data_IF_509210713166
#
_entry.id   IF_509210713166
#
_cell.length_a   1.000
_cell.length_b   1.000
_cell.length_c   1.000
_cell.angle_alpha   90.00
_cell.angle_beta   90.00
_cell.angle_gamma   90.00
#
_symmetry.space_group_name_H-M   'P 1'
#
loop_
_entity.id
_entity.type
_entity.pdbx_description
1 polymer ?
#
# COMPACT_ATOMS: atom_id res chain seq x y z
N UNK A 1 -5.02 2.45 -15.45
CA UNK A 1 -3.69 3.03 -15.25
C UNK A 1 -3.33 2.00 -13.77
N UNK A 2 -4.22 1.95 -12.83
CA UNK A 2 -3.66 1.74 -11.07
C UNK A 2 -3.81 -0.24 -11.38
N UNK A 3 -5.24 -0.66 -12.14
CA UNK A 3 -4.49 -1.90 -12.29
C UNK A 3 -3.81 -2.70 -13.16
N UNK A 4 -3.04 -1.77 -14.06
CA UNK A 4 -2.10 -2.28 -15.14
C UNK A 4 -1.21 -2.33 -14.27
N UNK A 5 -0.21 -1.49 -12.99
CA UNK A 5 0.53 -0.76 -12.38
C UNK A 5 0.06 -2.03 -11.23
N UNK A 6 -0.96 -2.63 -11.37
CA UNK A 6 -1.27 -3.79 -10.27
C UNK A 6 -0.31 -5.02 -10.66
N UNK A 7 -0.76 -5.49 -11.93
CA UNK A 7 -0.30 -6.60 -12.86
C UNK A 7 1.32 -6.25 -12.93
N UNK A 8 1.87 -5.37 -13.33
CA UNK A 8 3.33 -5.28 -12.92
C UNK A 8 4.46 -5.71 -12.24
N UNK A 9 3.63 -4.93 -10.99
CA UNK A 9 3.82 -5.62 -9.40
C UNK A 9 3.83 -7.04 -9.30
N UNK A 10 3.40 -7.37 -9.99
CA UNK A 10 2.49 -9.20 -9.90
C UNK A 10 4.57 -9.83 -10.85
N UNK A 11 4.38 -9.18 -12.03
CA UNK A 11 4.80 -9.26 -13.35
C UNK A 11 6.67 -9.57 -12.75
N UNK A 12 7.09 -8.49 -12.05
CA UNK A 12 8.82 -8.31 -11.39
C UNK A 12 8.36 -8.49 -10.14
N UNK A 13 7.63 -9.28 -9.76
CA UNK A 13 7.57 -9.72 -8.11
C UNK A 13 7.74 -8.96 -6.78
N UNK A 14 7.42 -7.63 -7.22
CA UNK A 14 7.67 -6.45 -6.41
C UNK A 14 7.24 -6.60 -4.80
N UNK A 15 7.47 -5.67 -4.08
CA UNK A 15 6.48 -5.58 -2.44
C UNK A 15 5.45 -4.81 -2.46
N UNK A 16 4.29 -5.06 -2.06
CA UNK A 16 2.84 -4.12 -2.64
C UNK A 16 2.96 -2.65 -1.80
N UNK A 17 4.31 -2.33 -0.80
CA UNK A 17 4.52 -1.29 -0.70
C UNK A 17 5.08 -0.56 -1.59
N UNK A 18 5.77 -0.89 -2.82
CA UNK A 18 6.56 -0.54 -3.65
C UNK A 18 4.88 -0.16 -5.14
N UNK A 19 3.75 -0.49 -4.91
CA UNK A 19 2.45 -0.44 -5.65
C UNK A 19 1.98 0.07 -5.03
N UNK A 20 1.97 0.55 -3.42
CA UNK A 20 1.19 1.70 -2.63
C UNK A 20 1.61 2.97 -2.91
N UNK A 21 3.26 3.03 -2.89
CA UNK A 21 3.75 4.05 -3.05
C UNK A 21 3.71 5.06 -4.38
N UNK A 22 3.73 3.97 -5.81
CA UNK A 22 3.74 4.20 -6.90
C UNK A 22 2.36 4.96 -7.14
N UNK A 23 1.25 4.12 -6.66
CA UNK A 23 -0.09 4.44 -7.07
C UNK A 23 -0.35 6.24 -6.46
N UNK A 24 0.31 6.17 -4.89
CA UNK A 24 0.18 7.74 -4.20
C UNK A 24 1.03 8.71 -4.58
N UNK A 25 2.33 8.31 -5.59
CA UNK A 25 3.42 8.99 -6.37
C UNK A 25 2.40 9.57 -7.42
N UNK A 26 1.74 8.61 -8.39
CA UNK A 26 0.90 9.01 -9.17
C UNK A 26 -0.07 10.28 -8.94
N UNK A 27 -0.88 9.89 -8.15
CA UNK A 27 -2.26 10.49 -7.51
C UNK A 27 -1.68 12.17 -6.99
N UNK A 28 -0.75 12.23 -6.39
CA UNK A 28 -0.15 13.60 -6.28
C UNK A 28 0.68 14.05 -7.04
N UNK A 29 1.15 13.60 -7.99
CA UNK A 29 1.54 14.33 -9.10
C UNK A 29 0.55 14.41 -10.05
N UNK A 30 -0.59 13.79 -10.60
CA UNK A 30 -1.63 14.12 -10.97
C UNK A 30 -2.49 15.33 -10.31
N UNK A 31 -2.79 15.65 -9.10
CA UNK A 31 -3.09 16.53 -8.72
C UNK A 31 -2.18 17.66 -9.01
N UNK A 32 -1.37 17.80 -9.23
CA UNK A 32 -0.43 19.43 -9.47
C UNK A 32 -0.10 19.36 -11.08
N UNK A 33 -0.59 18.46 -11.68
CA UNK A 33 -0.61 18.57 -13.04
C UNK A 33 -1.55 18.27 -14.03
N UNK A 34 -2.13 19.33 -14.65
CA UNK A 34 -3.05 18.71 -16.06
C UNK A 34 -2.08 18.06 -17.04
N UNK A 35 -2.30 16.47 -17.09
CA UNK A 35 -1.64 15.67 -17.70
C UNK A 35 -2.74 15.44 -18.81
N UNK A 36 -2.14 15.25 -20.07
CA UNK A 36 -2.93 14.85 -21.37
C UNK A 36 -3.12 13.07 -21.22
N UNK A 37 -4.05 12.12 -21.63
CA UNK A 37 -4.17 11.30 -21.47
C UNK A 37 -3.08 10.25 -22.30
N UNK A 38 -2.91 11.04 -23.24
CA UNK A 38 -1.56 10.32 -24.17
C UNK A 38 0.12 10.01 -23.18
N UNK A 39 0.00 11.24 -21.83
CA UNK A 39 1.53 10.64 -21.60
C UNK A 39 1.12 9.43 -19.82
N UNK A 40 -0.43 9.12 -19.55
CA UNK A 40 -0.09 8.74 -18.48
C UNK A 40 0.19 7.51 -18.10
N UNK A 41 0.71 6.94 -19.26
CA UNK A 41 1.49 5.28 -19.14
C UNK A 41 3.12 5.67 -18.69
N UNK A 42 3.43 6.76 -19.34
CA UNK A 42 5.13 7.36 -19.52
C UNK A 42 4.99 7.76 -17.62
N UNK A 43 4.09 8.49 -17.49
CA UNK A 43 3.99 8.80 -15.98
C UNK A 43 3.68 8.07 -15.10
N UNK A 44 3.07 6.90 -15.18
CA UNK A 44 2.44 5.80 -14.30
C UNK A 44 3.67 4.82 -13.95
N UNK A 45 4.70 4.26 -15.10
CA UNK A 45 5.50 3.58 -15.15
C UNK A 45 7.14 4.03 -14.67
N UNK A 46 7.09 5.42 -15.05
CA UNK A 46 8.21 6.29 -13.71
C UNK A 46 7.88 6.95 -12.31
N UNK A 47 6.38 6.82 -12.66
CA UNK A 47 6.02 6.28 -10.39
C UNK A 47 6.57 5.08 -10.28
N UNK A 48 5.80 3.99 -11.24
CA UNK A 48 6.05 2.56 -10.31
C UNK A 48 7.88 2.94 -10.03
N UNK A 49 8.50 2.77 -11.61
CA UNK A 49 9.74 2.94 -11.24
C UNK A 49 10.96 3.78 -10.13
N UNK A 50 10.21 4.57 -10.07
CA UNK A 50 10.93 5.59 -8.61
C UNK A 50 10.46 4.92 -7.60
N UNK A 51 9.13 4.41 -7.02
CA UNK A 51 8.59 3.75 -6.35
C UNK A 51 9.36 2.58 -5.65
N UNK A 52 9.88 1.56 -7.24
CA UNK A 52 10.77 0.83 -7.00
C UNK A 52 12.43 1.15 -6.37
N UNK A 53 13.04 2.09 -6.97
CA UNK A 53 14.02 2.49 -5.99
C UNK A 53 14.09 3.07 -4.86
N UNK A 54 12.80 3.46 -4.01
CA UNK A 54 12.67 3.82 -2.91
C UNK A 54 12.62 2.97 -1.95
N UNK A 55 11.82 1.66 -2.24
CA UNK A 55 11.19 0.51 -1.22
C UNK A 55 12.11 -1.14 -1.75
N UNK A 56 12.26 -1.12 -2.97
CA UNK A 56 13.24 -2.17 -2.93
C UNK A 56 14.75 -2.37 -2.94
N UNK A 57 15.07 -3.48 -2.62
CA UNK A 57 16.80 -3.81 -2.42
C UNK A 57 16.81 -3.85 -3.93
N UNK A 58 18.28 -3.31 -4.17
CA UNK A 58 19.50 -2.91 -5.54
C UNK A 58 19.15 -4.15 -6.54
N UNK A 59 18.89 -5.40 -5.56
CA UNK A 59 18.56 -6.88 -6.78
C UNK A 59 17.64 -6.63 -6.82
N UNK A 60 16.55 -6.15 -6.78
CA UNK A 60 15.23 -6.60 -7.02
C UNK A 60 14.35 -5.12 -7.99
N UNK A 61 15.43 -4.04 -8.04
CA UNK A 61 14.83 -3.27 -8.95
C UNK A 61 15.30 -3.62 -10.35
N UNK A 62 14.10 -3.85 -11.13
CA UNK A 62 14.21 -3.66 -13.00
C UNK A 62 14.75 -3.13 -13.48
N UNK A 63 15.67 -3.11 -14.16
CA UNK A 63 16.68 -2.95 -15.28
C UNK A 63 15.87 -1.88 -15.91
N UNK A 64 16.05 -0.38 -15.92
CA UNK A 64 15.10 0.52 -16.55
C UNK A 64 14.53 0.16 -18.19
N UNK A 65 15.80 -0.81 -19.21
CA UNK A 65 15.23 -1.13 -20.38
C UNK A 65 14.59 -2.12 -20.48
N UNK A 66 14.46 -3.28 -19.41
CA UNK A 66 13.56 -4.82 -19.19
C UNK A 66 12.04 -3.44 -18.87
N UNK A 67 11.96 -3.12 -17.86
CA UNK A 67 10.94 -2.50 -17.60
C UNK A 67 10.33 -1.50 -18.39
N UNK A 68 10.98 -1.40 -19.18
CA UNK A 68 10.35 -0.53 -20.36
C UNK A 68 9.62 -1.40 -21.55
N UNK A 69 10.24 -2.09 -21.72
CA UNK A 69 10.04 -3.25 -22.74
C UNK A 69 8.97 -4.41 -22.34
N UNK A 70 8.84 -4.53 -21.46
CA UNK A 70 8.03 -5.87 -20.81
C UNK A 70 6.99 -5.08 -20.39
N UNK A 71 6.60 -4.01 -19.67
CA UNK A 71 5.34 -3.43 -19.21
C UNK A 71 4.95 -2.93 -20.50
N UNK A 72 5.17 -2.82 -21.92
CA UNK A 72 4.25 -2.57 -22.83
C UNK A 72 3.62 -1.22 -22.87
N UNK A 73 4.45 0.07 -21.87
CA UNK A 73 4.09 1.03 -21.65
C UNK A 73 4.34 1.99 -23.22
N UNK A 74 5.33 1.68 -23.90
CA UNK A 74 5.12 2.69 -25.01
C UNK A 74 6.05 3.27 -24.65
N UNK A 75 6.85 3.55 -24.14
CA UNK A 75 8.07 4.81 -23.75
C UNK A 75 9.37 4.29 -23.80
N UNK A 76 9.94 5.00 -24.22
CA UNK A 76 11.98 4.51 -24.30
C UNK A 76 12.12 4.86 -22.05
N UNK A 77 13.13 4.51 -22.07
CA UNK A 77 14.10 4.66 -21.12
C UNK A 77 14.70 6.05 -21.11
N UNK A 78 14.79 6.94 -22.24
CA UNK A 78 15.10 8.16 -22.02
C UNK A 78 13.73 8.99 -21.67
N UNK A 79 12.41 8.74 -21.80
CA UNK A 79 11.65 9.64 -21.60
C UNK A 79 11.03 8.79 -20.05
N UNK A 80 10.97 8.07 -19.77
CA UNK A 80 10.65 7.50 -18.31
C UNK A 80 11.86 8.34 -17.41
N UNK A 81 13.45 8.11 -17.72
CA UNK A 81 14.27 8.93 -16.92
C UNK A 81 13.89 10.62 -16.61
N UNK A 82 13.17 11.06 -18.05
CA UNK A 82 13.04 13.05 -18.14
C UNK A 82 11.36 12.91 -17.05
N UNK A 83 10.58 11.62 -17.26
CA UNK A 83 9.65 12.16 -16.72
C UNK A 83 9.74 12.15 -14.85
N UNK A 84 10.74 10.78 -14.63
CA UNK A 84 10.57 10.63 -13.24
C UNK A 84 11.47 11.73 -12.60
N UNK A 85 12.69 13.04 -13.21
CA UNK A 85 12.79 13.92 -13.09
C UNK A 85 11.73 14.99 -12.99
N UNK A 86 10.71 15.19 -13.46
CA UNK A 86 9.83 16.18 -13.53
C UNK A 86 9.00 15.65 -12.78
N UNK A 87 8.59 14.43 -12.00
CA UNK A 87 7.86 14.03 -10.95
C UNK A 87 8.49 14.59 -9.62
N UNK A 88 9.77 14.00 -9.89
CA UNK A 88 10.83 14.72 -8.44
C UNK A 88 10.59 15.89 -7.96
N UNK A 89 10.79 16.65 -9.13
CA UNK A 89 11.03 18.49 -9.07
C UNK A 89 9.65 18.54 -8.89
N UNK A 90 8.32 17.89 -9.38
CA UNK A 90 7.15 18.50 -9.14
C UNK A 90 6.29 18.32 -7.82
N UNK A 91 7.20 17.15 -7.12
CA UNK A 91 6.52 16.61 -5.80
C UNK A 91 7.83 17.35 -4.64
N UNK A 92 8.60 18.11 -5.08
CA UNK A 92 9.96 18.73 -4.22
C UNK A 92 10.93 17.90 -3.37
N UNK A 93 10.58 16.66 -4.16
CA UNK A 93 11.67 15.39 -3.92
C UNK A 93 10.90 14.90 -2.25
N UNK A 94 9.66 15.21 -1.74
CA UNK A 94 9.13 14.68 -1.07
C UNK A 94 8.49 13.02 -1.34
N UNK A 95 9.37 12.02 -1.15
CA UNK A 95 8.74 11.08 -1.80
C UNK A 95 7.88 10.39 -0.49
N UNK A 96 7.68 10.86 0.89
CA UNK A 96 7.67 10.10 2.02
C UNK A 96 6.07 10.34 2.04
N UNK A 97 5.31 9.39 1.78
CA UNK A 97 3.79 9.31 2.15
C UNK A 97 3.44 8.37 2.66
N UNK A 98 2.34 8.18 4.06
CA UNK A 98 2.29 7.18 4.79
C UNK A 98 0.99 7.22 3.85
N UNK A 99 1.24 5.53 3.51
CA UNK A 99 -0.06 4.87 2.20
C UNK A 99 -1.01 4.39 3.81
N UNK A 100 -2.12 3.95 3.09
CA UNK A 100 -3.21 2.82 3.85
C UNK A 100 -2.01 1.73 4.33
N UNK A 101 -1.68 1.03 3.72
CA UNK A 101 -0.93 -0.56 3.75
C UNK A 101 0.23 -0.01 5.07
N UNK A 102 0.63 1.31 5.26
CA UNK A 102 1.54 1.41 6.68
C UNK A 102 0.98 1.34 8.03
N UNK A 103 -0.54 2.44 7.75
CA UNK A 103 -1.51 1.90 8.64
C UNK A 103 -1.78 0.53 9.27
N UNK A 104 -2.00 -0.13 7.94
CA UNK A 104 -2.26 -1.47 8.36
C UNK A 104 -1.25 -2.41 8.99
N UNK A 105 -0.03 -1.85 8.67
CA UNK A 105 0.78 -2.90 8.98
C UNK A 105 1.19 -2.31 10.92
N UNK A 106 0.68 -0.99 11.43
CA UNK A 106 0.68 -0.52 12.67
C UNK A 106 -0.23 -1.60 13.50
N UNK A 107 -1.31 -1.26 12.74
CA UNK A 107 -2.45 -1.97 13.50
C UNK A 107 -2.49 -3.18 13.91
N UNK A 108 -2.03 -4.34 12.71
CA UNK A 108 -1.48 -6.00 12.67
C UNK A 108 -0.58 -5.40 13.85
N UNK A 109 0.37 -5.09 13.64
CA UNK A 109 1.57 -5.40 14.80
C UNK A 109 1.40 -5.09 16.28
N UNK A 110 1.21 -3.69 16.69
CA UNK A 110 1.13 -3.14 17.95
C UNK A 110 -0.49 -3.63 18.57
N UNK A 111 -1.36 -2.99 17.70
CA UNK A 111 -2.56 -3.02 18.83
C UNK A 111 -3.28 -4.91 18.93
N UNK A 112 -2.95 -5.30 17.58
CA UNK A 112 -3.50 -7.00 17.60
C UNK A 112 -3.02 -7.55 18.80
N UNK A 113 -1.32 -7.51 19.05
CA UNK A 113 -0.49 -8.22 20.16
C UNK A 113 -1.44 -7.44 21.74
N UNK A 114 -1.63 -6.52 21.58
CA UNK A 114 -1.57 -5.98 22.73
C UNK A 114 -3.40 -6.29 23.43
N UNK A 115 -4.51 -6.14 22.13
CA UNK A 115 -5.46 -6.88 22.23
C UNK A 115 -5.55 -8.20 22.77
N UNK A 116 -4.95 -8.90 22.10
CA UNK A 116 -4.45 -10.51 21.95
C UNK A 116 -3.64 -10.75 23.62
N UNK A 117 -3.13 -9.83 24.20
CA UNK A 117 -2.25 -10.21 25.40
C UNK A 117 -3.59 -9.75 26.18
N UNK A 118 -4.13 -8.68 26.99
CA UNK A 118 -5.37 -8.27 27.21
C UNK A 118 -6.52 -9.41 27.72
N UNK A 119 -7.27 -9.42 26.09
CA UNK A 119 -8.41 -10.39 25.94
C UNK A 119 -8.15 -12.00 26.46
N UNK A 120 -6.52 -12.38 26.41
CA UNK A 120 -6.26 -13.60 27.20
C UNK A 120 -5.78 -13.63 28.85
N UNK A 121 -5.59 -12.13 29.01
CA UNK A 121 -5.55 -11.79 30.18
C UNK A 121 -6.40 -11.80 31.11
N UNK A 122 -8.04 -11.26 30.76
CA UNK A 122 -9.28 -11.31 31.09
C UNK A 122 -9.73 -12.61 30.72
N UNK A 123 -9.87 -13.50 29.77
CA UNK A 123 -10.25 -14.80 29.66
C UNK A 123 -9.74 -15.83 30.70
N UNK A 124 -8.46 -16.13 30.84
CA UNK A 124 -7.78 -16.37 32.03
C UNK A 124 -8.32 -16.40 33.38
N UNK A 125 -8.24 -15.25 33.86
CA UNK A 125 -8.61 -14.53 35.19
C UNK A 125 -10.18 -14.88 34.99
N UNK A 126 -11.02 -14.57 34.26
CA UNK A 126 -12.20 -14.84 34.07
C UNK A 126 -12.43 -16.83 34.10
N UNK A 127 -11.46 -18.07 34.03
CA UNK A 127 -11.29 -19.17 33.85
C UNK A 127 -10.93 -19.76 35.05
N UNK A 128 -10.18 -18.89 35.72
CA UNK A 128 -9.75 -19.30 37.45
C UNK A 128 -10.93 -18.90 38.34
N UNK A 129 -11.91 -18.27 37.78
CA UNK A 129 -12.89 -17.68 38.70
C UNK A 129 -14.06 -18.16 38.67
N UNK A 130 -14.13 -19.26 37.76
CA UNK A 130 -14.95 -20.44 37.42
C UNK A 130 -15.44 -21.55 37.95
N UNK A 131 -16.56 -21.93 38.65
CA UNK A 131 -17.05 -23.05 39.04
C UNK A 131 -16.68 -24.24 38.15
N UNK A 132 -16.21 -25.80 37.87
CA UNK A 132 -16.20 -26.27 37.30
C UNK A 132 -16.86 -27.44 36.46
N UNK A 133 -18.31 -26.37 36.90
CA UNK A 133 -19.60 -26.89 35.72
C UNK A 133 -20.27 -25.67 34.96
N UNK A 134 -20.11 -24.52 34.89
CA UNK A 134 -20.66 -23.44 34.05
C UNK A 134 -20.77 -23.50 32.66
N UNK A 135 -22.01 -23.85 32.12
CA UNK A 135 -22.46 -23.54 30.84
C UNK A 135 -23.51 -21.94 30.17
N UNK A 136 -22.18 -21.79 29.61
CA UNK A 136 -22.45 -20.41 28.93
C UNK A 136 -23.87 -20.83 27.75
N UNK A 137 -24.79 -19.94 27.77
CA UNK A 137 -25.97 -19.78 26.94
C UNK A 137 -25.44 -18.35 25.85
N UNK A 138 -24.76 -18.26 25.08
CA UNK A 138 -24.96 -16.67 24.31
C UNK A 138 -25.75 -16.64 24.14
N UNK A 139 -26.19 -15.28 24.40
CA UNK A 139 -27.49 -14.50 23.56
C UNK A 139 -26.61 -13.21 23.10
N UNK A 140 -27.20 -13.29 21.81
CA UNK A 140 -26.42 -12.22 20.84
C UNK A 140 -27.62 -10.82 20.99
N UNK A 141 -26.91 -9.63 21.58
CA UNK A 141 -27.36 -8.68 21.19
C UNK A 141 -27.92 -7.96 20.83
N UNK A 142 -29.47 -8.01 20.99
CA UNK A 142 -30.42 -6.92 20.02
C UNK A 142 -29.71 -5.31 20.07
N UNK A 143 -29.65 -5.09 18.58
CA UNK A 143 -29.61 -3.73 18.59
C UNK A 143 -30.72 -2.74 18.58
N UNK A 144 -30.88 -2.16 19.72
CA UNK A 144 -31.50 -0.99 19.87
C UNK A 144 -31.15 0.40 19.23
N UNK A 145 -32.09 0.44 18.28
CA UNK A 145 -31.60 1.88 17.54
C UNK A 145 -32.47 3.02 18.30
N UNK A 146 -31.46 3.52 18.64
CA UNK A 146 -32.30 4.75 19.33
C UNK A 146 -32.29 6.10 18.23
N UNK A 147 -33.18 6.52 17.59
CA UNK A 147 -33.65 7.65 16.88
C UNK A 147 -34.82 8.55 17.57
N UNK A 148 -34.65 9.73 17.42
CA UNK A 148 -35.52 10.97 18.16
C UNK A 148 -36.77 10.60 17.93
#
# INVERSE_FOLDING_TARGET
VIQWLAKLKYQFNLYPETFALASSLLDRFLATVKAHPKYLNCIAISCFFLAAKTVEEDEKIPVLKVLARDSFCGCSSSEILRMERIILDKLNWDLHTATPLDFLHIMDSSQLIHCRELVAYHLSALQSALPLNSVYVYRPLKHTLVTC
#
